data_IF_085264289975
#
_entry.id   IF_085264289975
#
_cell.length_a   1.000
_cell.length_b   1.000
_cell.length_c   1.000
_cell.angle_alpha   90.00
_cell.angle_beta   90.00
_cell.angle_gamma   90.00
#
_symmetry.space_group_name_H-M   'P 1'
#
loop_
_entity.id
_entity.type
_entity.pdbx_description
1 polymer ?
#
# COMPACT_ATOMS: atom_id res chain seq x y z
N UNK A 1 -32.21 6.65 3.31
CA UNK A 1 -31.19 6.10 3.74
C UNK A 1 -30.76 6.91 4.75
N UNK A 2 -30.96 6.64 5.83
CA UNK A 2 -30.83 7.34 7.26
C UNK A 2 -28.60 7.09 7.05
N UNK A 3 -28.23 8.18 7.10
CA UNK A 3 -26.69 8.05 7.25
C UNK A 3 -26.62 8.09 8.77
N UNK A 4 -25.72 7.00 9.36
CA UNK A 4 -25.42 6.99 10.46
C UNK A 4 -24.14 7.64 10.66
N UNK A 5 -24.58 8.93 11.28
CA UNK A 5 -23.49 10.06 10.75
C UNK A 5 -22.89 10.02 12.14
N UNK A 6 -21.83 9.26 12.51
CA UNK A 6 -20.98 8.48 13.08
C UNK A 6 -19.53 8.36 12.92
N UNK A 7 -18.85 9.66 12.99
CA UNK A 7 -17.77 9.44 12.71
C UNK A 7 -16.54 8.97 13.28
N UNK A 8 -16.79 8.31 14.42
CA UNK A 8 -16.13 6.76 15.10
C UNK A 8 -16.45 5.82 14.19
N UNK A 9 -17.39 5.09 13.70
CA UNK A 9 -17.92 4.20 12.73
C UNK A 9 -17.87 4.48 11.66
N UNK A 10 -17.48 5.45 11.12
CA UNK A 10 -17.20 5.58 9.74
C UNK A 10 -15.15 5.65 9.71
N UNK A 11 -14.37 5.78 11.03
CA UNK A 11 -13.51 5.70 11.12
C UNK A 11 -12.93 4.47 11.33
N UNK A 12 -13.59 3.50 11.92
CA UNK A 12 -13.43 2.25 12.06
C UNK A 12 -13.51 1.26 11.01
N UNK A 13 -14.50 1.80 9.84
CA UNK A 13 -14.63 1.11 8.69
C UNK A 13 -13.53 1.68 7.76
N UNK A 14 -13.05 2.70 7.84
CA UNK A 14 -11.92 3.20 7.26
C UNK A 14 -10.50 2.23 7.22
N UNK A 15 -10.65 2.12 8.88
CA UNK A 15 -9.21 1.32 9.83
C UNK A 15 -9.88 -0.10 8.83
N UNK A 16 -11.21 -0.98 8.37
CA UNK A 16 -11.01 -2.03 8.02
C UNK A 16 -11.26 -2.13 6.89
N UNK A 17 -11.59 -1.04 6.24
CA UNK A 17 -10.96 -1.02 4.85
C UNK A 17 -9.35 -1.23 4.16
N UNK A 18 -8.70 -0.55 5.10
CA UNK A 18 -7.08 -0.60 5.05
C UNK A 18 -6.59 -2.15 5.30
N UNK A 19 -7.23 -2.47 6.10
CA UNK A 19 -7.00 -4.04 6.41
C UNK A 19 -7.14 -4.84 5.14
N UNK A 20 -8.24 -4.83 4.84
CA UNK A 20 -9.06 -5.74 3.57
C UNK A 20 -7.77 -5.37 2.53
N UNK A 21 -7.51 -4.45 2.00
CA UNK A 21 -6.60 -3.82 0.62
C UNK A 21 -5.02 -4.78 1.51
N UNK A 22 -4.57 -4.18 2.73
CA UNK A 22 -3.38 -5.27 2.98
C UNK A 22 -3.49 -6.29 2.59
N UNK A 23 -4.55 -7.05 2.69
CA UNK A 23 -3.90 -8.78 2.52
C UNK A 23 -4.54 -9.15 1.20
N UNK A 24 -4.73 -7.81 0.09
CA UNK A 24 -5.31 -8.11 -1.18
C UNK A 24 -6.35 -7.88 -1.67
N UNK A 25 -7.44 -7.26 -0.89
CA UNK A 25 -8.57 -7.29 -1.34
C UNK A 25 -9.09 -5.95 -2.22
N UNK A 26 -8.48 -5.30 -2.78
CA UNK A 26 -8.56 -4.59 -3.42
C UNK A 26 -9.69 -4.43 -4.64
N UNK A 27 -9.38 -5.39 -5.82
CA UNK A 27 -10.48 -6.13 -6.43
C UNK A 27 -11.91 -5.88 -5.21
N UNK A 28 -12.44 -6.70 -4.30
CA UNK A 28 -12.90 -6.72 -3.55
C UNK A 28 -13.79 -4.97 -2.85
N UNK A 29 -12.87 -4.17 -2.67
CA UNK A 29 -13.05 -3.15 -2.12
C UNK A 29 -13.88 -2.17 -3.43
N UNK A 30 -13.33 -2.23 -4.65
CA UNK A 30 -13.80 -1.49 -5.64
C UNK A 30 -14.84 -2.01 -6.28
N UNK A 31 -15.49 -3.40 -6.19
CA UNK A 31 -16.93 -4.33 -6.65
C UNK A 31 -17.64 -4.03 -5.67
N UNK A 32 -17.55 -4.82 -4.23
CA UNK A 32 -18.16 -4.86 -3.18
C UNK A 32 -18.77 -3.77 -2.26
N UNK A 33 -17.55 -3.08 -1.75
CA UNK A 33 -16.93 -2.34 -0.40
C UNK A 33 -16.64 -1.15 -1.16
N UNK A 34 -17.15 -0.01 -2.28
CA UNK A 34 -17.01 1.02 -2.85
C UNK A 34 -17.08 1.97 -1.46
N UNK A 35 -18.13 2.04 -1.16
CA UNK A 35 -17.90 2.77 -0.16
C UNK A 35 -18.90 2.68 1.53
N UNK A 36 -18.87 3.55 2.83
CA UNK A 36 -18.89 2.78 4.00
C UNK A 36 -20.08 2.38 4.18
N UNK A 37 -21.33 2.52 3.68
CA UNK A 37 -22.25 2.46 3.84
C UNK A 37 -23.12 1.07 3.04
N UNK A 38 -22.21 0.77 2.02
CA UNK A 38 -21.94 -1.23 1.48
C UNK A 38 -21.61 -2.14 2.22
N UNK A 39 -20.26 -1.20 3.11
CA UNK A 39 -19.85 -2.29 4.09
C UNK A 39 -20.38 -2.11 5.69
N UNK A 40 -21.09 -1.46 6.10
CA UNK A 40 -22.07 -1.80 7.14
C UNK A 40 -23.24 -2.09 6.92
N UNK A 41 -23.99 -2.19 5.50
CA UNK A 41 -24.93 -2.88 5.15
C UNK A 41 -24.47 -4.43 5.46
N UNK A 42 -23.24 -4.81 4.24
CA UNK A 42 -22.61 -6.13 4.56
C UNK A 42 -22.59 -6.79 5.86
N UNK A 43 -21.47 -5.94 6.85
CA UNK A 43 -21.73 -6.26 8.33
C UNK A 43 -23.08 -6.79 8.71
N UNK A 44 -23.91 -5.65 8.97
CA UNK A 44 -25.45 -5.62 9.54
C UNK A 44 -26.07 -6.89 8.84
N UNK A 45 -26.48 -7.04 7.93
CA UNK A 45 -26.69 -8.12 7.00
C UNK A 45 -26.25 -9.62 7.46
N UNK A 46 -25.03 -9.74 7.81
CA UNK A 46 -24.04 -11.37 7.99
C UNK A 46 -24.44 -11.31 9.35
N UNK A 47 -24.45 -10.22 10.25
CA UNK A 47 -24.87 -10.22 11.89
C UNK A 47 -26.30 -10.90 11.91
N UNK A 48 -26.97 -10.28 11.26
CA UNK A 48 -28.31 -10.85 11.26
C UNK A 48 -28.77 -11.96 10.94
N UNK A 49 -28.46 -12.37 9.83
CA UNK A 49 -28.64 -13.70 9.17
C UNK A 49 -27.56 -14.88 9.25
N UNK A 50 -26.07 -14.81 10.15
CA UNK A 50 -25.27 -15.81 10.10
C UNK A 50 -24.90 -15.85 11.72
N UNK A 51 -25.31 -14.75 12.34
CA UNK A 51 -24.26 -14.27 13.71
C UNK A 51 -23.37 -14.37 13.55
N UNK A 52 -22.53 -14.17 12.49
CA UNK A 52 -21.06 -13.86 12.41
C UNK A 52 -20.86 -13.22 10.96
N UNK A 53 -19.62 -12.26 11.16
CA UNK A 53 -19.17 -11.37 10.01
C UNK A 53 -18.00 -12.00 9.45
N UNK A 54 -17.74 -12.50 8.56
CA UNK A 54 -16.45 -12.59 7.71
C UNK A 54 -16.15 -12.39 6.55
N UNK A 55 -15.18 -11.76 5.97
CA UNK A 55 -14.68 -11.42 4.51
C UNK A 55 -13.58 -12.04 4.05
N UNK A 56 -13.93 -12.23 3.19
CA UNK A 56 -13.34 -13.78 2.02
C UNK A 56 -12.56 -12.79 1.18
N UNK A 57 -11.22 -13.10 0.80
CA UNK A 57 -10.37 -11.99 0.34
C UNK A 57 -9.03 -12.70 -0.47
N UNK A 58 -8.59 -13.03 -1.24
CA UNK A 58 -7.87 -13.90 -2.04
C UNK A 58 -8.16 -15.69 -1.06
N UNK A 59 -9.25 -15.82 -1.75
CA UNK A 59 -9.67 -17.36 -1.26
C UNK A 59 -9.15 -17.63 0.19
N UNK A 60 -9.50 -16.67 1.21
CA UNK A 60 -9.00 -16.67 2.64
C UNK A 60 -10.00 -16.07 3.19
N UNK A 61 -11.04 -16.49 4.07
CA UNK A 61 -11.81 -16.47 5.04
C UNK A 61 -11.30 -15.66 6.48
N UNK A 62 -11.86 -14.05 7.16
CA UNK A 62 -11.14 -13.34 8.19
C UNK A 62 -12.60 -12.69 8.80
N UNK A 63 -12.17 -12.98 9.98
CA UNK A 63 -13.25 -11.76 10.79
C UNK A 63 -12.34 -10.82 10.98
N UNK A 64 -13.25 -9.91 11.12
CA UNK A 64 -13.11 -8.45 11.68
C UNK A 64 -11.49 -8.48 12.44
N UNK A 65 -11.80 -8.92 12.99
CA UNK A 65 -10.46 -8.64 14.69
C UNK A 65 -9.16 -9.70 13.63
N UNK A 66 -9.22 -10.62 13.19
CA UNK A 66 -7.95 -10.67 12.63
C UNK A 66 -7.61 -9.80 11.55
N UNK A 67 -8.34 -9.26 10.49
CA UNK A 67 -7.95 -8.35 9.25
C UNK A 67 -7.61 -6.87 10.65
N UNK A 68 -7.92 -6.52 11.37
CA UNK A 68 -7.29 -5.69 12.31
C UNK A 68 -5.93 -6.05 12.96
N UNK A 69 -6.10 -7.06 13.16
CA UNK A 69 -4.59 -7.58 13.86
C UNK A 69 -3.78 -7.25 12.49
N UNK A 70 -3.61 -7.90 11.82
CA UNK A 70 -2.93 -8.04 10.48
C UNK A 70 -2.66 -6.71 9.99
N UNK A 71 -3.59 -5.92 10.27
CA UNK A 71 -3.08 -4.12 9.84
C UNK A 71 -2.22 -3.63 10.95
N UNK A 72 -2.08 -3.95 12.32
CA UNK A 72 -1.82 -3.93 13.27
C UNK A 72 -0.21 -3.72 12.96
N UNK A 73 -0.13 -5.67 13.02
CA UNK A 73 1.01 -6.13 12.47
C UNK A 73 1.80 -5.85 11.46
N UNK A 74 1.34 -5.48 10.23
CA UNK A 74 1.98 -4.88 9.09
C UNK A 74 1.88 -3.15 8.91
N UNK A 75 1.67 -2.47 10.09
CA UNK A 75 2.15 -1.37 10.58
C UNK A 75 3.41 -1.14 11.17
N UNK A 76 3.24 -2.09 11.97
CA UNK A 76 4.69 -1.89 12.88
C UNK A 76 5.73 -2.23 12.33
N UNK A 77 5.24 -3.45 11.00
CA UNK A 77 6.57 -4.32 10.11
C UNK A 77 7.15 -3.14 9.25
N UNK A 78 6.01 -2.48 8.62
CA UNK A 78 6.12 -1.49 7.96
C UNK A 78 7.46 -0.14 8.17
N UNK A 79 6.92 -0.15 9.60
CA UNK A 79 8.04 1.12 10.60
C UNK A 79 9.00 0.75 10.95
N UNK A 80 9.27 -0.53 11.37
CA UNK A 80 10.53 -0.91 12.03
C UNK A 80 11.27 -1.09 10.21
N UNK A 81 11.57 -1.38 9.30
CA UNK A 81 11.75 -2.14 7.94
C UNK A 81 11.64 -1.39 7.14
N UNK A 82 10.64 -0.26 7.18
CA UNK A 82 10.95 1.17 6.05
C UNK A 82 12.40 1.49 5.56
N UNK A 83 13.25 2.46 6.99
CA UNK A 83 14.58 2.64 6.72
C UNK A 83 15.67 1.89 5.95
N UNK A 84 15.51 0.70 6.79
CA UNK A 84 16.38 -0.42 5.67
C UNK A 84 16.40 -0.45 4.76
N UNK A 85 15.19 -0.59 4.19
CA UNK A 85 14.68 -0.96 2.72
C UNK A 85 15.12 0.57 1.94
N UNK A 86 14.95 1.88 2.50
CA UNK A 86 15.43 2.59 1.73
C UNK A 86 16.90 2.82 1.54
N UNK A 87 17.73 2.80 2.81
CA UNK A 87 19.04 2.57 2.65
C UNK A 87 19.16 1.54 1.61
N UNK A 88 19.04 0.70 1.45
CA UNK A 88 18.89 -0.86 0.70
C UNK A 88 18.70 -0.34 -0.71
N UNK A 89 17.66 0.80 -1.20
CA UNK A 89 17.62 1.02 -2.63
C UNK A 89 18.52 2.07 -2.91
N UNK A 90 19.00 3.24 -1.35
CA UNK A 90 20.04 4.31 -2.21
C UNK A 90 20.95 3.63 -2.48
N UNK A 91 22.05 2.61 -1.78
CA UNK A 91 22.82 1.62 -2.03
C UNK A 91 22.99 1.22 -3.38
N UNK A 92 21.80 0.91 -3.58
CA UNK A 92 21.87 0.34 -5.21
C UNK A 92 21.85 1.18 -6.27
N UNK A 93 21.17 2.34 -6.10
CA UNK A 93 21.47 3.34 -7.14
C UNK A 93 22.81 3.70 -7.13
N UNK A 94 23.60 4.53 -5.90
CA UNK A 94 24.70 4.94 -5.98
C UNK A 94 25.81 3.77 -6.41
N UNK A 95 25.26 2.61 -6.27
CA UNK A 95 26.43 1.63 -6.63
C UNK A 95 26.22 0.69 -8.61
N UNK A 96 25.22 1.53 -8.74
CA UNK A 96 24.85 0.43 -10.29
C UNK A 96 24.22 1.33 -11.13
N UNK A 97 23.51 2.87 -10.47
CA UNK A 97 22.28 3.46 -11.69
C UNK A 97 22.99 4.93 -11.66
N UNK A 98 23.68 4.96 -12.50
CA UNK A 98 24.53 6.20 -12.87
C UNK A 98 23.16 7.36 -13.85
N UNK A 99 22.38 7.03 -14.31
CA UNK A 99 21.38 7.30 -14.62
C UNK A 99 20.35 8.42 -13.63
N UNK A 100 19.75 7.76 -12.69
CA UNK A 100 19.37 8.44 -11.83
C UNK A 100 20.15 9.42 -11.04
N UNK A 101 21.54 9.24 -10.51
CA UNK A 101 22.06 9.92 -9.86
C UNK A 101 22.50 11.57 -10.95
N UNK A 102 22.59 10.78 -12.14
CA UNK A 102 22.40 12.54 -13.32
C UNK A 102 21.26 12.96 -13.07
N UNK A 103 20.19 12.52 -12.95
CA UNK A 103 18.69 13.31 -12.96
C UNK A 103 18.31 13.89 -11.78
N UNK A 104 19.20 13.44 -10.14
CA UNK A 104 19.38 14.04 -9.06
C UNK A 104 20.04 15.15 -9.07
N UNK A 105 21.45 14.99 -9.85
CA UNK A 105 22.13 16.16 -9.89
C UNK A 105 21.24 17.56 -10.62
N UNK A 106 20.75 17.24 -12.08
CA UNK A 106 19.60 17.86 -12.59
C UNK A 106 18.72 18.45 -11.90
N UNK A 107 17.95 17.91 -11.11
CA UNK A 107 16.83 18.57 -10.51
C UNK A 107 17.51 19.20 -9.31
N UNK A 108 18.66 18.79 -8.45
CA UNK A 108 19.20 20.10 -7.37
C UNK A 108 19.85 20.90 -8.13
N UNK A 109 20.02 21.54 -9.42
CA UNK A 109 20.39 22.78 -10.14
C UNK A 109 19.23 23.28 -10.46
N UNK A 110 17.55 22.40 -10.93
CA UNK A 110 16.78 23.13 -11.84
C UNK A 110 15.48 23.27 -10.54
N UNK A 111 15.13 22.36 -9.76
CA UNK A 111 14.45 22.32 -8.65
C UNK A 111 13.06 21.70 -9.40
N UNK A 112 13.16 21.42 -10.88
CA UNK A 112 11.95 21.19 -11.56
C UNK A 112 11.03 20.10 -11.67
N UNK A 113 9.61 20.28 -11.29
CA UNK A 113 8.63 19.43 -11.24
C UNK A 113 8.85 17.92 -12.18
N UNK A 114 9.15 18.08 -13.29
CA UNK A 114 9.23 17.45 -14.38
C UNK A 114 10.45 16.20 -14.67
N UNK A 115 11.73 16.66 -13.63
CA UNK A 115 12.96 16.05 -13.03
C UNK A 115 12.26 14.98 -11.69
N UNK A 116 12.09 15.66 -10.66
CA UNK A 116 10.90 15.12 -9.90
C UNK A 116 10.24 14.02 -10.18
N UNK A 117 9.30 14.18 -11.08
CA UNK A 117 8.51 13.05 -11.66
C UNK A 117 9.11 11.78 -12.29
N UNK A 118 10.34 11.94 -13.31
CA UNK A 118 11.35 11.48 -13.67
C UNK A 118 11.58 10.42 -12.69
N UNK A 119 12.44 11.06 -11.92
CA UNK A 119 12.94 10.40 -10.71
C UNK A 119 11.62 9.11 -10.47
N UNK A 120 10.84 10.07 -10.12
CA UNK A 120 9.91 8.98 -8.85
C UNK A 120 9.62 7.92 -9.86
N UNK A 121 9.23 8.16 -10.87
CA UNK A 121 8.88 6.84 -12.01
C UNK A 121 9.79 5.87 -12.03
N UNK A 122 11.34 6.57 -12.52
CA UNK A 122 12.20 5.85 -12.47
C UNK A 122 12.72 4.57 -11.40
N UNK A 123 12.29 5.26 -9.95
CA UNK A 123 12.85 4.57 -8.91
C UNK A 123 11.31 3.31 -8.41
N UNK A 124 10.50 3.43 -8.97
CA UNK A 124 9.42 3.12 -8.68
C UNK A 124 9.29 1.69 -9.83
N UNK A 125 9.55 2.05 -11.10
CA UNK A 125 9.84 1.05 -12.23
C UNK A 125 11.41 0.07 -11.76
N UNK A 126 12.74 1.06 -11.57
CA UNK A 126 13.89 0.27 -11.01
C UNK A 126 13.58 -1.07 -9.86
N UNK A 127 13.17 -0.03 -8.95
CA UNK A 127 13.24 -1.02 -7.74
C UNK A 127 11.89 -1.40 -7.31
N UNK A 128 10.94 -1.95 -8.40
CA UNK A 128 9.90 -2.35 -8.12
C UNK A 128 9.67 -3.42 -7.07
N UNK A 129 10.45 -4.97 -7.15
CA UNK A 129 10.41 -5.65 -6.31
C UNK A 129 11.27 -5.47 -4.84
N UNK A 130 11.88 -4.24 -4.89
CA UNK A 130 12.22 -4.11 -3.64
C UNK A 130 11.33 -3.05 -2.80
N UNK A 131 10.28 -2.27 -3.57
CA UNK A 131 8.89 -2.03 -2.79
C UNK A 131 8.05 -3.00 -2.42
N UNK A 132 7.64 -4.07 -3.65
CA UNK A 132 6.38 -4.72 -3.42
C UNK A 132 6.75 -5.79 -2.43
N UNK A 133 8.06 -6.29 -2.20
CA UNK A 133 8.50 -6.73 -0.68
C UNK A 133 8.31 -6.53 0.41
N UNK A 134 8.40 -5.32 0.84
CA UNK A 134 7.69 -4.61 1.82
C UNK A 134 5.95 -4.16 1.83
N UNK A 135 5.65 -3.73 0.58
CA UNK A 135 4.00 -3.10 0.97
C UNK A 135 2.86 -4.27 0.75
N UNK A 136 3.44 -5.10 -0.31
CA UNK A 136 2.92 -6.52 -0.51
C UNK A 136 2.69 -7.40 0.33
N UNK A 137 3.02 -7.71 1.67
CA UNK A 137 4.35 -8.46 2.45
C UNK A 137 3.09 -9.26 2.89
N UNK A 138 1.83 -8.73 3.01
CA UNK A 138 0.75 -9.90 3.75
C UNK A 138 -0.12 -10.89 1.86
N UNK A 139 0.44 -10.32 0.99
CA UNK A 139 -0.13 -11.03 -0.10
C UNK A 139 1.18 -12.02 -0.17
N UNK A 140 0.06 -12.89 -0.85
CA UNK A 140 1.29 -14.18 -1.05
C UNK A 140 2.56 -13.63 -1.82
N UNK A 141 3.33 -14.10 -1.07
CA UNK A 141 5.25 -13.57 -1.29
C UNK A 141 5.38 -14.55 -2.89
N UNK A 142 5.01 -15.70 -2.55
CA UNK A 142 5.06 -16.33 -4.04
C UNK A 142 4.27 -15.68 -5.31
N UNK A 143 3.35 -15.55 -5.24
CA UNK A 143 2.65 -14.35 -5.92
C UNK A 143 3.48 -13.20 -6.25
N UNK A 144 3.37 -12.76 -5.48
CA UNK A 144 4.15 -11.32 -5.22
C UNK A 144 5.53 -11.12 -6.44
N UNK A 145 6.03 -12.20 -6.42
CA UNK A 145 7.62 -12.35 -7.04
C UNK A 145 7.70 -12.52 -8.19
N UNK A 146 6.50 -13.51 -8.31
CA UNK A 146 5.87 -13.87 -9.62
C UNK A 146 5.24 -12.95 -10.86
N UNK A 147 5.00 -11.84 -10.14
CA UNK A 147 4.10 -10.69 -10.50
C UNK A 147 5.32 -10.01 -11.83
N UNK A 148 4.41 -9.91 -13.07
CA UNK A 148 5.29 -8.80 -14.25
C UNK A 148 4.87 -7.66 -14.06
N UNK A 149 5.78 -6.99 -14.63
CA UNK A 149 5.34 -5.36 -14.40
C UNK A 149 3.64 -4.72 -14.69
N UNK A 150 3.39 -4.25 -13.93
CA UNK A 150 1.59 -3.93 -13.95
C UNK A 150 0.79 -4.61 -13.66
N UNK A 151 1.19 -6.23 -12.87
CA UNK A 151 -0.50 -6.81 -12.50
C UNK A 151 0.20 -6.82 -11.06
N UNK A 152 1.14 -6.16 -10.60
CA UNK A 152 0.98 -5.52 -8.83
C UNK A 152 0.43 -4.78 -8.91
N UNK A 153 -0.77 -3.83 -10.22
CA UNK A 153 -1.21 -2.90 -9.82
C UNK A 153 -2.99 -3.26 -8.91
N UNK A 154 -3.51 -4.38 -9.32
CA UNK A 154 -4.83 -5.05 -8.99
C UNK A 154 -4.56 -4.81 -7.18
N UNK A 155 -3.89 -4.84 -6.80
CA UNK A 155 -3.26 -5.07 -5.31
C UNK A 155 -3.15 -3.43 -4.70
N UNK A 156 -2.72 -2.43 -4.92
CA UNK A 156 -2.53 -1.47 -4.76
C UNK A 156 -3.88 -0.22 -4.49
N UNK A 157 -4.41 -0.04 -3.46
CA UNK A 157 -5.54 0.70 -3.17
C UNK A 157 -5.14 2.03 -2.89
N UNK A 158 -6.04 2.94 -2.33
CA UNK A 158 -5.42 4.20 -1.50
C UNK A 158 -4.07 3.73 -0.95
N UNK A 159 -4.28 3.37 0.56
CA UNK A 159 -3.79 3.23 2.16
C UNK A 159 -2.27 2.44 0.98
N UNK A 160 -1.97 1.44 0.12
CA UNK A 160 -1.09 0.45 0.02
C UNK A 160 0.06 1.77 -0.81
N UNK A 161 -0.89 2.40 -2.03
CA UNK A 161 -0.21 3.36 -2.71
C UNK A 161 0.56 5.12 -1.86
N UNK A 162 -0.24 5.00 -0.63
CA UNK A 162 0.34 5.85 0.31
C UNK A 162 1.73 5.83 0.92
N UNK A 163 1.60 4.11 0.88
CA UNK A 163 2.94 3.83 1.79
C UNK A 163 3.96 3.37 0.79
N UNK A 164 3.52 3.28 -0.46
CA UNK A 164 4.18 3.11 -1.78
C UNK A 164 5.02 4.62 -1.64
N UNK A 165 4.52 5.05 -2.11
CA UNK A 165 4.63 7.33 -1.89
C UNK A 165 5.60 7.59 -1.01
N UNK A 166 5.36 6.75 0.60
CA UNK A 166 6.09 7.49 1.79
C UNK A 166 7.02 6.49 1.99
N UNK A 167 7.62 5.74 1.25
CA UNK A 167 8.98 4.60 1.07
C UNK A 167 9.46 5.65 -0.03
N UNK A 168 9.15 5.76 -1.52
CA UNK A 168 9.97 6.63 -2.26
C UNK A 168 10.41 7.99 -2.11
N UNK A 169 9.66 8.56 -1.65
CA UNK A 169 9.83 10.24 -1.06
C UNK A 169 10.99 9.91 0.31
N UNK A 170 10.88 9.00 0.92
CA UNK A 170 11.71 8.60 1.92
C UNK A 170 13.43 8.45 1.18
N UNK A 171 13.24 7.83 0.13
CA UNK A 171 14.27 7.62 -0.74
C UNK A 171 15.17 8.50 -0.94
N UNK A 172 14.27 9.94 -2.07
CA UNK A 172 14.30 11.30 -2.36
C UNK A 172 15.01 12.01 -1.63
N UNK A 173 14.13 11.81 -0.43
CA UNK A 173 14.84 13.09 0.43
C UNK A 173 16.49 13.15 1.04
N UNK A 174 16.10 11.42 1.34
CA UNK A 174 17.94 11.02 2.03
C UNK A 174 19.15 10.67 0.90
N UNK A 175 18.57 11.00 -0.33
CA UNK A 175 19.67 11.64 -1.15
C UNK A 175 20.41 13.16 -1.67
N UNK A 176 19.49 13.67 -0.71
CA UNK A 176 19.31 15.12 -0.61
C UNK A 176 19.01 16.05 -1.44
N UNK A 177 17.27 15.48 -1.79
CA UNK A 177 17.04 16.20 -2.85
C UNK A 177 15.30 17.42 -1.94
N UNK A 178 15.91 17.11 -0.63
CA UNK A 178 14.59 17.58 0.50
C UNK A 178 15.35 18.65 0.91
#
# INVERSE_FOLDING_TARGET
MSSINNKVLEEKIGQLKKAIEIVGGQEEIIDKWSNNDKIMNYIITKLFEEGKVTFNVCNKEYSINELLGIKLDYEKYFLKNKNKTIENIIYKIKKYDTSLDSLIRKYKKTRGIEEYNKMFSTLEKTYRRDINMIILREVDNVAVEALFAGEEEKYYGEYLNQKKKALLDGVISKMGIV
#
